data_IF_776227720221
#
_entry.id   IF_776227720221
#
_cell.length_a   1.000
_cell.length_b   1.000
_cell.length_c   1.000
_cell.angle_alpha   90.00
_cell.angle_beta   90.00
_cell.angle_gamma   90.00
#
_symmetry.space_group_name_H-M   'P 1'
#
loop_
_entity.id
_entity.type
_entity.pdbx_description
1 polymer ?
#
# COMPACT_ATOMS: atom_id res chain seq x y z
N UNK A 1 -45.21 58.57 -11.91
CA UNK A 1 -45.96 58.02 -11.84
C UNK A 1 -45.94 56.80 -10.71
N UNK A 2 -45.93 56.60 -9.32
CA UNK A 2 -47.43 57.21 -8.80
C UNK A 2 -48.38 55.68 -8.33
N UNK A 3 -48.05 55.53 -7.12
CA UNK A 3 -48.93 55.25 -6.11
C UNK A 3 -50.65 53.85 -7.38
N UNK A 4 -50.57 52.95 -6.06
CA UNK A 4 -51.23 52.57 -5.09
C UNK A 4 -53.14 51.59 -5.05
N UNK A 5 -53.29 50.67 -4.54
CA UNK A 5 -54.27 50.27 -4.06
C UNK A 5 -54.80 48.88 -5.47
N UNK A 6 -55.15 48.07 -4.71
CA UNK A 6 -56.22 47.32 -4.02
C UNK A 6 -56.55 46.15 -3.44
N UNK A 7 -56.70 45.83 -2.09
CA UNK A 7 -57.15 44.77 -1.30
C UNK A 7 -58.46 43.58 -1.87
N UNK A 8 -58.98 43.03 -1.75
CA UNK A 8 -59.56 42.43 -0.65
C UNK A 8 -59.69 40.09 -1.30
N UNK A 9 -59.06 39.69 -0.06
CA UNK A 9 -59.81 38.78 1.02
C UNK A 9 -61.08 37.87 0.69
N UNK A 10 -60.88 36.74 0.62
CA UNK A 10 -61.39 35.62 1.21
C UNK A 10 -60.89 34.22 0.71
N UNK A 11 -60.19 33.66 2.31
CA UNK A 11 -61.08 32.73 3.07
C UNK A 11 -61.31 31.47 2.26
N UNK A 12 -60.53 30.49 3.29
CA UNK A 12 -60.52 29.39 3.71
C UNK A 12 -60.96 28.19 2.53
N UNK A 13 -60.14 27.06 2.41
CA UNK A 13 -60.38 25.95 2.61
C UNK A 13 -59.08 24.73 2.63
N UNK A 14 -59.17 24.84 3.87
CA UNK A 14 -58.52 22.96 4.96
C UNK A 14 -58.56 22.51 3.94
N UNK A 15 -57.43 21.68 2.96
CA UNK A 15 -57.54 20.40 2.58
C UNK A 15 -56.19 19.76 3.09
N UNK A 16 -56.60 19.03 4.19
CA UNK A 16 -55.51 18.34 5.04
C UNK A 16 -55.44 16.98 3.74
N UNK A 17 -53.92 17.01 3.23
CA UNK A 17 -53.50 16.02 2.24
C UNK A 17 -53.14 15.00 3.85
N UNK A 18 -53.38 13.81 4.42
CA UNK A 18 -52.64 12.86 4.56
C UNK A 18 -52.02 11.90 3.86
N UNK A 19 -50.51 12.59 3.97
CA UNK A 19 -49.56 11.31 3.24
C UNK A 19 -49.18 10.75 3.92
N UNK A 20 -49.97 9.43 3.38
CA UNK A 20 -49.46 8.32 4.40
C UNK A 20 -47.74 7.61 3.96
N UNK A 21 -47.24 8.10 4.87
CA UNK A 21 -45.88 7.83 4.98
C UNK A 21 -45.75 5.83 5.17
N UNK A 22 -44.94 5.21 4.44
CA UNK A 22 -44.76 3.87 4.00
C UNK A 22 -44.00 3.75 5.48
N UNK A 23 -44.89 3.15 7.04
CA UNK A 23 -44.12 2.71 7.91
C UNK A 23 -43.53 1.58 7.63
N UNK A 24 -42.01 2.02 7.28
CA UNK A 24 -40.78 0.93 7.20
C UNK A 24 -40.62 0.44 8.87
N UNK A 25 -40.65 -0.78 9.16
CA UNK A 25 -40.49 -1.25 10.50
C UNK A 25 -39.01 -1.58 10.23
N UNK A 26 -38.29 -0.69 10.69
CA UNK A 26 -36.52 -0.98 10.67
C UNK A 26 -36.91 -2.15 12.18
N UNK A 27 -36.98 -3.29 12.04
CA UNK A 27 -36.29 -4.17 12.30
C UNK A 27 -35.33 -3.95 12.99
N UNK A 28 -34.86 -3.82 14.41
CA UNK A 28 -33.92 -3.60 14.73
C UNK A 28 -33.01 -4.81 15.12
N UNK A 29 -32.13 -4.66 14.10
CA UNK A 29 -31.34 -6.18 14.22
C UNK A 29 -30.33 -5.72 15.22
N UNK A 30 -30.68 -6.36 16.44
CA UNK A 30 -29.77 -6.80 17.86
C UNK A 30 -28.40 -7.36 17.33
N UNK A 31 -27.58 -5.84 16.93
CA UNK A 31 -26.01 -6.60 16.64
C UNK A 31 -25.78 -6.86 18.30
N UNK A 32 -26.25 -7.91 18.27
CA UNK A 32 -25.14 -9.18 19.77
C UNK A 32 -23.65 -8.49 19.61
N UNK A 33 -22.89 -8.29 19.87
CA UNK A 33 -21.45 -7.79 19.88
C UNK A 33 -21.20 -9.56 20.08
N UNK A 34 -21.01 -10.40 18.94
CA UNK A 34 -20.41 -11.61 18.96
C UNK A 34 -18.53 -11.13 19.05
N UNK A 35 -19.00 -11.67 20.81
CA UNK A 35 -17.58 -11.30 21.60
C UNK A 35 -16.94 -12.35 21.21
N UNK A 36 -15.68 -12.21 20.25
CA UNK A 36 -15.56 -13.62 19.91
C UNK A 36 -13.85 -13.60 21.02
N UNK A 37 -14.32 -14.61 21.98
CA UNK A 37 -13.65 -15.37 23.25
C UNK A 37 -12.83 -15.64 22.05
N UNK A 38 -10.99 -14.97 21.71
CA UNK A 38 -10.26 -15.75 21.22
C UNK A 38 -9.49 -16.20 21.86
N UNK A 39 -9.89 -17.50 22.71
CA UNK A 39 -9.01 -18.55 23.36
C UNK A 39 -7.98 -18.73 22.35
N UNK A 40 -6.75 -19.32 23.16
CA UNK A 40 -5.41 -20.27 22.60
C UNK A 40 -6.61 -21.37 22.35
N UNK A 41 -6.45 -22.20 21.30
CA UNK A 41 -7.05 -23.48 21.18
C UNK A 41 -6.31 -24.43 22.16
N UNK A 42 -7.01 -25.84 22.61
CA UNK A 42 -6.36 -26.89 23.74
C UNK A 42 -5.40 -27.21 23.26
N UNK A 43 -4.18 -27.46 24.17
CA UNK A 43 -3.11 -28.29 23.55
C UNK A 43 -3.29 -30.13 23.40
N UNK A 44 -4.67 -30.64 23.92
CA UNK A 44 -5.36 -31.68 23.76
C UNK A 44 -5.98 -31.59 23.11
N UNK A 45 -6.88 -31.99 21.76
CA UNK A 45 -7.49 -32.27 20.86
C UNK A 45 -8.64 -33.40 21.24
N UNK A 46 -7.91 -34.10 21.38
CA UNK A 46 -8.75 -35.57 22.11
C UNK A 46 -10.36 -34.84 22.60
N UNK A 47 -11.54 -35.75 21.64
CA UNK A 47 -12.92 -35.48 22.85
C UNK A 47 -13.61 -34.56 21.79
N UNK A 48 -13.22 -33.80 20.86
CA UNK A 48 -14.12 -32.33 20.26
C UNK A 48 -14.22 -33.23 19.29
N UNK A 49 -15.47 -32.08 18.72
CA UNK A 49 -16.08 -32.43 17.65
C UNK A 49 -15.60 -32.82 16.27
N UNK A 50 -15.66 -33.48 15.29
CA UNK A 50 -14.83 -33.72 14.34
C UNK A 50 -15.48 -32.62 13.06
N UNK A 51 -14.77 -31.71 12.92
CA UNK A 51 -15.03 -30.85 11.84
C UNK A 51 -14.93 -31.42 10.65
N UNK A 52 -14.71 -30.85 9.23
CA UNK A 52 -14.67 -30.71 7.83
C UNK A 52 -13.17 -30.95 7.34
N UNK A 53 -12.91 -32.45 6.84
CA UNK A 53 -12.12 -32.18 6.13
C UNK A 53 -11.84 -31.40 4.91
N UNK A 54 -10.42 -30.36 4.77
CA UNK A 54 -10.23 -29.76 3.62
C UNK A 54 -8.70 -29.95 3.11
N UNK A 55 -8.83 -30.38 1.50
CA UNK A 55 -8.14 -30.44 0.50
C UNK A 55 -7.85 -28.82 0.12
N UNK A 56 -6.87 -28.65 -0.28
CA UNK A 56 -6.56 -27.42 -1.09
C UNK A 56 -5.67 -26.60 -0.92
N UNK A 57 -5.15 -25.47 -0.69
CA UNK A 57 -3.40 -24.91 -0.70
C UNK A 57 -3.53 -23.68 0.28
N UNK A 58 -2.44 -23.77 1.26
CA UNK A 58 -2.26 -22.46 2.25
C UNK A 58 -2.40 -21.31 1.40
N UNK A 59 -3.59 -20.12 1.59
CA UNK A 59 -3.82 -18.97 0.98
C UNK A 59 -3.22 -18.17 1.84
N UNK A 60 -3.30 -17.85 3.37
CA UNK A 60 -2.70 -17.30 3.55
C UNK A 60 -1.99 -17.88 5.29
N UNK A 61 -1.24 -17.23 5.94
CA UNK A 61 -0.77 -18.09 7.15
C UNK A 61 -0.20 -16.89 8.09
N UNK A 62 -0.62 -16.89 9.28
CA UNK A 62 -0.01 -16.01 10.51
C UNK A 62 0.59 -17.02 11.23
N UNK A 63 0.60 -16.80 12.89
CA UNK A 63 1.45 -17.57 13.61
C UNK A 63 0.46 -18.58 14.00
N UNK A 64 -0.36 -17.96 14.09
CA UNK A 64 -1.55 -19.43 15.47
C UNK A 64 -3.02 -19.64 14.19
N UNK A 65 -2.62 -18.92 12.79
CA UNK A 65 -4.05 -19.19 11.92
C UNK A 65 -3.34 -19.32 10.51
N UNK A 66 -4.57 -20.65 9.92
CA UNK A 66 -4.28 -20.32 8.82
C UNK A 66 -5.04 -20.65 7.56
N UNK A 67 -5.04 -19.50 6.64
CA UNK A 67 -6.73 -19.67 5.39
C UNK A 67 -6.04 -20.81 4.41
N UNK A 68 -7.27 -21.86 4.49
CA UNK A 68 -6.88 -23.07 3.24
C UNK A 68 -7.93 -22.68 2.34
N UNK A 69 -7.26 -22.58 1.16
CA UNK A 69 -8.68 -22.04 -0.23
C UNK A 69 -8.75 -23.60 -0.68
N UNK A 70 -10.13 -24.09 -0.89
CA UNK A 70 -10.42 -25.82 -1.61
C UNK A 70 -10.48 -25.60 -2.94
N UNK A 71 -10.50 -26.71 -3.00
CA UNK A 71 -10.57 -26.83 -4.58
C UNK A 71 -11.87 -26.18 -5.43
N UNK A 72 -12.97 -25.88 -4.49
CA UNK A 72 -14.06 -24.78 -4.64
C UNK A 72 -14.02 -23.85 -4.90
N UNK A 73 -12.53 -22.95 -4.49
CA UNK A 73 -12.06 -21.50 -4.08
C UNK A 73 -12.59 -21.16 -2.84
N UNK A 74 -13.34 -21.60 -1.97
CA UNK A 74 -13.79 -21.15 -0.64
C UNK A 74 -12.77 -21.20 -0.01
N UNK A 75 -12.84 -20.27 0.68
CA UNK A 75 -11.13 -20.09 1.92
C UNK A 75 -11.87 -19.80 2.94
N UNK A 76 -11.07 -21.10 3.84
CA UNK A 76 -11.68 -21.97 5.50
C UNK A 76 -10.73 -21.53 6.39
N UNK A 77 -10.93 -20.59 7.33
CA UNK A 77 -9.69 -20.79 8.37
C UNK A 77 -9.55 -21.12 9.55
N UNK A 78 -8.31 -21.83 9.79
CA UNK A 78 -8.47 -23.06 10.96
C UNK A 78 -7.21 -22.58 11.52
N UNK A 79 -7.60 -22.64 12.82
CA UNK A 79 -6.89 -22.26 13.95
C UNK A 79 -5.53 -23.73 14.18
N UNK A 80 -3.99 -23.41 14.38
CA UNK A 80 -3.34 -24.27 15.07
C UNK A 80 -3.25 -24.62 16.08
N UNK A 81 -2.61 -25.36 16.85
CA UNK A 81 -2.79 -25.63 18.25
C UNK A 81 -1.65 -26.97 18.27
N UNK A 82 -1.12 -26.81 19.85
CA UNK A 82 -0.06 -27.73 19.77
C UNK A 82 -0.07 -29.05 19.68
N UNK A 83 -1.64 -29.35 19.59
CA UNK A 83 -2.01 -30.72 19.75
C UNK A 83 -1.82 -30.81 17.76
N UNK A 84 -1.77 -30.12 17.44
CA UNK A 84 -1.84 -30.57 15.44
C UNK A 84 -0.59 -31.19 14.89
N UNK A 85 -1.26 -32.24 14.54
CA UNK A 85 -0.30 -33.03 13.64
C UNK A 85 0.26 -32.63 12.33
N UNK A 86 1.41 -32.70 12.29
CA UNK A 86 1.61 -31.73 10.57
C UNK A 86 2.62 -33.00 10.28
N UNK A 87 2.33 -33.28 9.11
CA UNK A 87 2.86 -34.89 8.53
C UNK A 87 3.61 -34.63 7.20
N UNK A 88 4.26 -34.90 6.20
CA UNK A 88 4.99 -35.25 5.06
C UNK A 88 5.22 -36.69 4.91
N UNK A 89 4.23 -36.90 3.10
CA UNK A 89 4.46 -38.16 2.93
C UNK A 89 5.31 -38.21 1.98
N UNK A 90 6.47 -39.24 2.15
CA UNK A 90 7.72 -39.62 1.35
C UNK A 90 7.06 -40.15 -0.14
N UNK A 91 7.19 -40.00 -0.99
CA UNK A 91 7.56 -40.79 -2.77
C UNK A 91 6.04 -41.65 -3.11
N UNK A 92 6.00 -42.03 -3.99
CA UNK A 92 5.00 -43.05 -4.40
C UNK A 92 5.10 -44.53 -4.47
N UNK A 93 6.20 -44.81 -3.25
CA UNK A 93 5.14 -45.85 -2.49
C UNK A 93 5.07 -45.70 -1.08
N UNK A 94 4.81 -44.60 -0.31
CA UNK A 94 4.41 -44.15 0.93
C UNK A 94 4.94 -44.67 1.82
N UNK A 95 6.02 -45.36 2.18
CA UNK A 95 6.99 -45.96 2.96
C UNK A 95 7.83 -45.04 4.37
N UNK A 96 7.43 -43.81 3.64
CA UNK A 96 8.13 -42.50 5.27
C UNK A 96 7.01 -41.48 5.27
N UNK A 97 6.52 -41.38 6.54
CA UNK A 97 6.36 -40.34 7.31
C UNK A 97 7.20 -39.59 8.25
N UNK A 98 7.54 -38.25 7.98
CA UNK A 98 8.09 -37.49 8.63
C UNK A 98 7.18 -36.53 9.41
N UNK A 99 7.29 -36.26 11.09
CA UNK A 99 6.29 -35.29 11.54
C UNK A 99 7.34 -34.05 10.88
N UNK A 100 6.57 -32.90 10.73
CA UNK A 100 7.10 -31.57 10.46
C UNK A 100 6.69 -30.55 11.90
N UNK A 101 7.67 -29.67 11.72
CA UNK A 101 7.12 -28.34 12.35
C UNK A 101 5.77 -27.30 11.67
N UNK A 102 5.56 -26.62 12.45
CA UNK A 102 4.54 -25.17 11.73
C UNK A 102 5.31 -24.54 10.92
N UNK A 103 6.45 -24.39 10.65
CA UNK A 103 7.17 -23.85 10.24
C UNK A 103 7.38 -24.05 8.70
N UNK A 104 7.19 -25.45 8.57
CA UNK A 104 7.00 -26.50 7.23
C UNK A 104 5.55 -25.83 6.58
N UNK A 105 4.82 -25.28 7.04
CA UNK A 105 3.37 -24.63 6.94
C UNK A 105 3.44 -23.46 5.98
N UNK A 106 3.85 -23.30 4.46
CA UNK A 106 4.34 -22.43 3.56
C UNK A 106 3.26 -22.39 3.01
N UNK A 107 2.97 -20.80 2.18
CA UNK A 107 2.17 -20.50 1.70
C UNK A 107 1.79 -21.16 0.46
N UNK A 108 1.16 -20.74 -0.42
CA UNK A 108 0.83 -21.66 -1.56
C UNK A 108 0.98 -23.49 -1.56
N UNK A 109 1.22 -23.40 -0.61
CA UNK A 109 1.51 -25.70 -0.14
C UNK A 109 0.11 -26.18 0.08
N UNK A 110 -0.25 -26.67 -0.98
CA UNK A 110 -1.24 -27.83 -1.43
C UNK A 110 -1.50 -28.77 0.67
N UNK A 111 -2.38 -28.88 0.88
CA UNK A 111 -2.29 -29.26 2.13
C UNK A 111 -3.59 -30.26 2.24
N UNK A 112 -3.85 -31.18 2.88
CA UNK A 112 -5.24 -32.15 3.42
C UNK A 112 -5.02 -32.03 5.03
N UNK A 113 -6.34 -30.92 5.17
CA UNK A 113 -6.46 -30.49 6.90
C UNK A 113 -7.60 -31.62 7.00
N UNK A 114 -7.21 -31.81 8.49
CA UNK A 114 -8.65 -32.42 9.31
C UNK A 114 -8.39 -31.59 10.34
N UNK A 115 -10.31 -31.37 10.53
CA UNK A 115 -10.06 -29.98 12.09
C UNK A 115 -11.24 -30.93 12.50
N UNK A 116 -11.21 -30.17 13.82
CA UNK A 116 -11.97 -30.30 14.61
C UNK A 116 -13.04 -29.30 14.94
N UNK A 117 -14.14 -28.94 16.01
CA UNK A 117 -14.71 -27.98 15.84
C UNK A 117 -14.20 -27.33 17.60
N UNK A 118 -13.85 -25.76 17.56
CA UNK A 118 -13.30 -25.16 19.16
C UNK A 118 -14.02 -23.94 19.17
N UNK A 119 -14.75 -23.31 20.03
CA UNK A 119 -15.05 -21.92 20.13
C UNK A 119 -15.69 -21.34 19.13
N UNK A 120 -16.53 -22.29 18.10
CA UNK A 120 -17.32 -21.66 16.87
C UNK A 120 -16.30 -21.51 15.97
N UNK A 121 -15.17 -22.28 16.25
CA UNK A 121 -13.73 -22.00 15.17
C UNK A 121 -13.76 -23.22 14.75
N UNK A 122 -12.86 -23.56 13.61
CA UNK A 122 -12.14 -25.21 13.46
C UNK A 122 -10.51 -24.62 13.72
N UNK A 123 -10.29 -26.00 14.39
CA UNK A 123 -8.91 -26.08 14.92
C UNK A 123 -8.27 -27.46 13.87
N UNK A 124 -7.30 -27.31 13.14
CA UNK A 124 -6.37 -28.18 12.68
C UNK A 124 -5.91 -29.56 13.41
N UNK A 125 -6.41 -30.99 13.87
CA UNK A 125 -5.75 -32.03 14.58
C UNK A 125 -4.61 -32.50 13.43
N UNK A 126 -5.01 -32.52 12.34
CA UNK A 126 -3.85 -33.18 11.27
C UNK A 126 -3.88 -32.38 10.06
N UNK A 127 -2.53 -32.11 9.61
CA UNK A 127 -2.34 -31.74 8.29
C UNK A 127 -1.41 -32.69 7.81
N UNK A 128 -1.88 -32.95 6.49
CA UNK A 128 -0.69 -33.90 5.62
C UNK A 128 -0.29 -32.60 4.41
N UNK A 129 0.85 -32.93 4.07
CA UNK A 129 1.53 -32.43 2.84
C UNK A 129 2.47 -33.54 1.95
N UNK A 130 2.72 -33.24 0.97
CA UNK A 130 3.39 -33.84 0.12
C UNK A 130 5.18 -33.59 -0.24
N UNK A 131 6.24 -34.16 0.01
CA UNK A 131 7.41 -33.75 0.34
C UNK A 131 8.15 -32.50 -0.86
N UNK A 132 6.96 -33.73 -1.76
CA UNK A 132 7.70 -32.54 -3.38
C UNK A 132 7.05 -31.37 -3.22
N UNK A 133 5.68 -31.08 -2.97
CA UNK A 133 5.45 -30.02 -2.92
C UNK A 133 5.68 -29.29 -1.59
N UNK A 134 6.29 -29.41 -0.69
CA UNK A 134 6.71 -28.51 0.34
C UNK A 134 8.07 -27.96 -0.50
N UNK A 135 9.03 -29.09 -0.79
CA UNK A 135 10.43 -28.41 -1.84
C UNK A 135 10.08 -27.59 -2.44
N UNK A 136 9.24 -27.85 -3.67
CA UNK A 136 8.63 -26.47 -4.87
C UNK A 136 8.22 -25.26 -3.81
N UNK A 137 7.18 -25.37 -2.63
CA UNK A 137 7.10 -24.14 -1.99
C UNK A 137 8.06 -23.20 -1.53
N UNK A 138 9.37 -24.14 -0.75
CA UNK A 138 10.42 -23.39 -0.44
C UNK A 138 11.56 -22.91 -1.23
N UNK A 139 11.35 -23.83 -2.50
CA UNK A 139 12.01 -22.69 -3.41
C UNK A 139 11.33 -21.53 -4.26
N UNK A 140 9.85 -22.01 -4.34
CA UNK A 140 9.60 -20.51 -4.88
C UNK A 140 9.57 -19.75 -3.60
N UNK A 141 9.68 -19.73 -2.41
CA UNK A 141 9.83 -18.88 -1.18
C UNK A 141 11.25 -18.24 -1.55
N UNK A 142 12.11 -18.81 -1.48
CA UNK A 142 13.25 -18.60 -1.68
C UNK A 142 13.59 -17.49 -2.20
N UNK A 143 13.33 -18.18 -3.56
CA UNK A 143 13.32 -16.72 -4.79
C UNK A 143 13.04 -15.71 -4.97
N UNK A 144 11.26 -15.70 -3.81
CA UNK A 144 10.54 -14.72 -4.13
C UNK A 144 11.04 -13.44 -2.86
N UNK A 145 11.80 -14.31 -1.98
CA UNK A 145 12.17 -13.44 -0.54
C UNK A 145 13.48 -12.57 -0.77
N UNK A 146 14.24 -13.24 -1.85
CA UNK A 146 15.38 -12.66 -2.84
C UNK A 146 14.91 -10.92 -3.21
N UNK A 147 13.79 -11.02 -3.98
CA UNK A 147 13.07 -9.78 -5.10
C UNK A 147 12.36 -9.13 -4.00
N UNK A 148 11.93 -9.63 -2.62
CA UNK A 148 11.06 -8.76 -1.57
C UNK A 148 12.28 -8.07 -0.72
N UNK A 149 13.43 -8.78 -0.71
CA UNK A 149 14.28 -8.23 0.39
C UNK A 149 14.76 -6.96 -0.44
N UNK A 150 15.19 -6.94 -1.53
CA UNK A 150 15.64 -5.74 -2.29
C UNK A 150 14.75 -4.78 -2.28
N UNK A 151 13.55 -4.71 -2.57
CA UNK A 151 11.87 -3.93 -2.79
C UNK A 151 11.87 -3.55 -1.16
N UNK A 152 11.81 -4.54 -0.21
CA UNK A 152 11.79 -3.87 1.32
C UNK A 152 12.73 -2.83 1.61
N UNK A 153 14.13 -3.29 1.53
CA UNK A 153 14.83 -2.25 1.86
C UNK A 153 14.75 -0.58 0.66
N UNK A 154 14.62 -1.11 -0.50
CA UNK A 154 14.02 0.58 -1.52
C UNK A 154 12.82 0.93 -0.77
N UNK A 155 12.11 -0.11 0.00
CA UNK A 155 10.36 0.63 0.27
C UNK A 155 11.17 1.76 1.75
N UNK A 156 11.89 0.88 2.27
CA UNK A 156 12.22 1.35 3.94
C UNK A 156 12.67 2.91 3.21
N UNK A 157 14.02 2.57 2.49
CA UNK A 157 14.96 3.80 2.36
C UNK A 157 13.99 4.62 2.03
N UNK A 158 12.91 4.64 0.55
CA UNK A 158 12.04 5.40 0.64
C UNK A 158 10.51 6.25 1.41
N UNK A 159 10.43 5.11 2.55
CA UNK A 159 9.96 5.37 3.68
C UNK A 159 10.92 6.15 4.56
N UNK A 160 12.16 6.47 4.77
CA UNK A 160 12.88 6.74 5.39
C UNK A 160 13.01 8.31 4.54
N UNK A 161 13.44 8.09 3.46
CA UNK A 161 13.11 9.97 2.66
C UNK A 161 11.92 10.64 3.15
N UNK A 162 10.58 9.53 2.76
CA UNK A 162 8.90 10.13 2.91
C UNK A 162 8.97 10.56 4.17
N UNK A 163 9.21 9.70 5.12
CA UNK A 163 8.78 9.99 6.47
C UNK A 163 9.35 11.49 7.44
N UNK A 164 9.85 11.94 6.63
CA UNK A 164 10.46 12.87 7.39
C UNK A 164 9.90 14.39 6.05
N UNK A 165 9.26 14.02 5.68
CA UNK A 165 8.40 15.39 4.54
C UNK A 165 7.40 16.13 6.01
N UNK A 166 6.67 15.46 6.23
CA UNK A 166 5.63 15.82 6.88
C UNK A 166 6.02 17.22 8.33
N UNK A 167 7.45 16.60 8.57
CA UNK A 167 7.89 17.78 9.59
C UNK A 167 8.51 19.18 8.94
N UNK A 168 8.79 19.01 7.73
CA UNK A 168 9.20 19.96 6.69
C UNK A 168 7.62 20.95 6.36
N UNK A 169 7.71 22.55 6.01
CA UNK A 169 6.60 23.24 5.64
C UNK A 169 7.38 23.31 3.93
N UNK A 170 6.83 23.23 2.69
CA UNK A 170 7.20 23.56 1.95
C UNK A 170 7.21 25.07 1.30
N UNK A 171 7.97 25.68 1.75
CA UNK A 171 8.39 27.60 1.30
C UNK A 171 8.06 27.81 -0.54
N UNK A 172 8.54 27.05 -1.08
CA UNK A 172 8.07 27.10 -2.32
C UNK A 172 8.80 26.12 -3.08
N UNK A 173 8.18 26.10 -4.86
CA UNK A 173 8.40 25.00 -5.70
C UNK A 173 8.74 25.31 -6.74
N UNK A 174 9.85 24.79 -7.33
CA UNK A 174 10.47 25.16 -8.54
C UNK A 174 10.04 24.15 -9.65
N UNK A 175 9.61 24.16 -10.63
CA UNK A 175 9.80 23.25 -11.80
C UNK A 175 10.46 23.21 -12.85
N UNK A 176 11.37 22.53 -13.25
CA UNK A 176 12.12 22.41 -14.28
C UNK A 176 11.74 21.10 -15.34
N UNK A 177 11.17 21.65 -16.43
CA UNK A 177 10.63 20.56 -17.56
C UNK A 177 11.81 20.29 -18.55
N UNK A 178 11.33 19.29 -19.16
CA UNK A 178 12.21 18.29 -20.07
C UNK A 178 11.64 17.85 -21.33
N UNK A 179 12.63 17.80 -22.46
CA UNK A 179 12.14 16.65 -23.84
C UNK A 179 11.87 15.32 -23.03
N UNK A 180 11.42 14.72 -24.05
CA UNK A 180 11.08 13.38 -24.19
C UNK A 180 12.00 12.42 -23.91
N UNK A 181 12.39 11.34 -23.17
CA UNK A 181 13.99 10.75 -23.26
C UNK A 181 14.79 11.40 -22.82
N UNK A 182 14.63 12.80 -22.83
CA UNK A 182 16.20 14.01 -22.26
C UNK A 182 16.00 14.36 -20.84
N UNK A 183 17.39 14.52 -20.76
CA UNK A 183 17.79 15.29 -19.12
C UNK A 183 18.84 16.26 -19.34
N UNK A 184 18.45 17.00 -20.01
CA UNK A 184 19.61 18.14 -20.74
C UNK A 184 18.67 19.39 -19.96
N UNK A 185 19.51 20.40 -19.29
CA UNK A 185 18.81 21.47 -18.38
C UNK A 185 18.93 22.66 -19.30
N UNK A 186 17.68 23.24 -19.75
CA UNK A 186 17.67 24.69 -20.93
C UNK A 186 17.95 25.76 -19.90
N UNK A 187 18.91 26.79 -20.24
CA UNK A 187 19.22 27.77 -20.02
C UNK A 187 18.15 28.49 -19.05
N UNK A 188 16.89 28.83 -19.25
CA UNK A 188 15.88 29.11 -17.99
C UNK A 188 15.79 28.78 -17.34
N UNK A 189 15.75 26.84 -17.01
CA UNK A 189 15.75 26.40 -15.91
C UNK A 189 17.17 26.53 -15.15
N UNK A 190 18.61 26.75 -16.05
CA UNK A 190 19.44 26.66 -15.35
C UNK A 190 19.68 28.54 -15.04
N UNK A 191 18.89 28.96 -15.12
CA UNK A 191 18.56 30.41 -14.05
C UNK A 191 18.00 30.64 -13.26
N UNK A 192 16.56 29.87 -13.17
CA UNK A 192 15.41 29.64 -12.29
C UNK A 192 16.02 28.40 -10.85
N UNK A 193 16.74 27.52 -11.44
CA UNK A 193 17.57 27.23 -10.07
C UNK A 193 18.54 27.97 -9.38
N UNK A 194 19.11 28.65 -9.97
CA UNK A 194 20.44 29.52 -9.16
C UNK A 194 19.34 30.55 -8.23
N UNK A 195 18.01 30.78 -9.00
CA UNK A 195 17.25 31.87 -8.22
C UNK A 195 16.69 31.76 -7.03
N UNK A 196 16.44 29.88 -7.35
CA UNK A 196 15.75 28.89 -6.35
C UNK A 196 16.68 28.83 -5.18
N UNK A 197 17.80 28.50 -5.84
CA UNK A 197 18.87 28.11 -4.85
C UNK A 197 19.28 29.56 -3.89
N UNK A 198 19.20 30.67 -4.43
CA UNK A 198 19.65 31.96 -3.98
C UNK A 198 18.62 32.13 -3.18
N UNK A 199 17.22 32.37 -3.06
CA UNK A 199 16.11 32.01 -2.20
C UNK A 199 16.59 31.54 -0.63
N UNK A 200 16.32 30.28 -1.26
CA UNK A 200 17.06 28.99 -0.12
C UNK A 200 17.83 29.70 0.53
N UNK A 201 19.24 30.13 0.07
CA UNK A 201 20.22 30.05 1.40
C UNK A 201 19.98 31.49 2.07
N UNK A 202 18.95 32.54 1.83
CA UNK A 202 18.27 33.40 2.45
C UNK A 202 17.33 32.81 3.80
N UNK A 203 16.75 31.64 3.64
CA UNK A 203 15.50 31.03 4.45
C UNK A 203 16.98 30.21 5.60
N UNK A 204 16.68 30.13 6.67
CA UNK A 204 17.26 29.66 8.29
C UNK A 204 16.72 28.07 7.91
N UNK A 205 18.00 27.65 8.14
CA UNK A 205 17.69 25.90 7.95
C UNK A 205 17.12 25.91 7.02
N UNK A 206 17.20 25.91 5.97
CA UNK A 206 16.06 25.57 4.39
C UNK A 206 17.31 24.36 3.84
N UNK A 207 16.46 23.49 3.84
CA UNK A 207 16.59 22.00 2.52
C UNK A 207 15.94 22.30 1.31
N UNK A 208 16.94 21.80 0.11
CA UNK A 208 16.05 21.65 -1.26
C UNK A 208 16.11 19.66 -0.98
N UNK A 209 14.58 19.44 -1.64
CA UNK A 209 14.37 18.21 -1.98
C UNK A 209 13.99 18.11 -3.57
N UNK A 210 14.78 17.39 -4.71
CA UNK A 210 14.71 17.75 -5.47
C UNK A 210 14.12 15.84 -6.07
N UNK A 211 12.98 16.04 -6.68
CA UNK A 211 11.94 15.10 -7.01
C UNK A 211 11.30 14.80 -8.70
N UNK A 212 12.08 14.07 -9.49
CA UNK A 212 12.19 13.82 -11.02
C UNK A 212 10.60 12.92 -11.36
N UNK A 213 10.29 12.91 -12.22
CA UNK A 213 9.34 12.54 -12.37
C UNK A 213 9.20 12.28 -14.51
N UNK A 214 8.19 11.52 -14.73
CA UNK A 214 8.27 11.46 -16.23
C UNK A 214 6.70 11.89 -16.84
N UNK A 215 6.57 11.35 -18.04
CA UNK A 215 5.37 11.35 -18.74
C UNK A 215 4.94 9.47 -18.52
N UNK A 216 3.92 9.46 -19.43
CA UNK A 216 3.69 7.94 -19.20
C UNK A 216 3.94 7.25 -20.36
N UNK A 217 5.16 7.87 -20.97
CA UNK A 217 5.80 6.92 -22.03
C UNK A 217 7.16 6.77 -22.11
N UNK A 218 7.02 5.09 -22.24
CA UNK A 218 8.12 3.89 -22.10
C UNK A 218 7.53 3.28 -20.71
N UNK A 219 8.40 2.01 -20.67
CA UNK A 219 8.40 1.14 -19.56
C UNK A 219 8.28 1.37 -18.21
N UNK A 220 8.17 1.72 -17.04
CA UNK A 220 8.18 1.51 -15.60
C UNK A 220 9.44 1.92 -15.29
N UNK A 221 10.71 0.62 -15.45
CA UNK A 221 11.94 0.89 -15.80
C UNK A 221 12.45 1.65 -15.95
N UNK A 222 12.28 1.87 -17.38
CA UNK A 222 12.82 3.18 -17.74
C UNK A 222 12.66 4.43 -17.86
N UNK A 223 11.22 4.46 -16.96
CA UNK A 223 11.19 6.12 -16.76
C UNK A 223 11.85 5.89 -14.84
N UNK A 224 11.83 5.14 -14.42
CA UNK A 224 12.30 4.93 -12.85
C UNK A 224 13.93 5.80 -13.23
N UNK A 225 14.69 5.25 -14.26
CA UNK A 225 15.83 5.94 -14.30
C UNK A 225 16.61 6.75 -14.88
N UNK A 226 14.77 7.33 -15.85
CA UNK A 226 14.94 8.89 -16.61
C UNK A 226 14.55 9.67 -15.22
N UNK A 227 14.08 9.23 -14.44
CA UNK A 227 13.59 10.53 -13.77
C UNK A 227 14.71 10.58 -12.79
N UNK A 228 15.54 9.73 -12.38
CA UNK A 228 16.51 9.77 -11.40
C UNK A 228 17.48 9.94 -11.80
N UNK A 229 17.86 10.32 -13.47
CA UNK A 229 18.96 10.87 -14.34
C UNK A 229 18.57 12.71 -14.34
N UNK A 230 17.26 12.86 -14.33
CA UNK A 230 16.92 14.11 -14.20
C UNK A 230 16.96 14.61 -13.11
N UNK A 231 16.58 14.34 -11.75
CA UNK A 231 17.20 14.68 -10.51
C UNK A 231 18.29 14.95 -10.24
N UNK A 232 19.24 14.46 -10.63
CA UNK A 232 20.10 13.75 -10.34
C UNK A 232 20.96 15.14 -11.45
N UNK A 233 20.79 15.68 -12.16
CA UNK A 233 21.35 16.56 -13.33
C UNK A 233 20.99 17.91 -12.38
N UNK A 234 19.64 18.06 -12.24
CA UNK A 234 19.40 18.96 -11.34
C UNK A 234 20.08 19.68 -10.36
N UNK A 235 20.50 18.36 -9.35
CA UNK A 235 20.72 18.44 -8.36
C UNK A 235 22.65 18.70 -8.48
N UNK A 236 23.08 18.18 -9.30
CA UNK A 236 24.54 18.57 -9.56
C UNK A 236 24.54 19.83 -10.31
N UNK A 237 23.53 20.38 -10.84
CA UNK A 237 23.77 21.67 -11.51
C UNK A 237 23.62 22.93 -10.47
N UNK A 238 22.82 22.59 -9.16
CA UNK A 238 22.36 23.34 -8.02
C UNK A 238 23.82 23.50 -7.42
N UNK A 239 24.58 22.27 -6.84
CA UNK A 239 25.77 22.27 -6.49
C UNK A 239 26.50 23.17 -6.90
N UNK A 240 27.01 22.39 -8.28
CA UNK A 240 28.24 22.87 -8.66
C UNK A 240 28.00 24.26 -9.42
N UNK A 241 27.35 24.95 -9.99
CA UNK A 241 26.83 26.18 -11.03
C UNK A 241 25.85 27.12 -9.77
N UNK A 242 25.28 26.60 -9.03
CA UNK A 242 24.64 27.43 -8.32
C UNK A 242 25.20 27.56 -6.39
N UNK A 243 25.77 26.52 -6.65
CA UNK A 243 26.93 26.54 -5.63
C UNK A 243 25.72 26.27 -3.80
N UNK A 244 25.23 25.19 -4.10
CA UNK A 244 24.01 24.92 -3.07
C UNK A 244 25.00 23.41 -2.32
N UNK A 245 25.17 23.82 -0.90
CA UNK A 245 25.44 23.34 0.03
C UNK A 245 24.84 21.54 0.35
N UNK A 246 26.10 20.71 -0.15
CA UNK A 246 25.68 19.14 -0.23
C UNK A 246 24.95 18.63 1.49
N UNK A 247 24.95 19.51 1.78
CA UNK A 247 24.47 19.28 3.37
C UNK A 247 22.77 19.69 3.76
N UNK A 248 23.02 20.20 2.46
CA UNK A 248 21.47 21.12 3.11
C UNK A 248 20.59 20.69 1.45
N UNK A 249 21.19 19.39 1.34
CA UNK A 249 20.10 18.77 -0.26
C UNK A 249 19.85 17.64 0.43
N UNK A 250 18.41 17.17 0.37
CA UNK A 250 17.81 16.09 0.93
C UNK A 250 18.59 14.91 -0.37
N UNK A 251 17.87 13.93 0.09
CA UNK A 251 18.35 12.60 -1.30
C UNK A 251 17.55 12.69 -2.38
N UNK A 252 18.05 12.97 -3.46
CA UNK A 252 16.87 13.56 -4.79
C UNK A 252 16.36 12.23 -4.69
N UNK A 253 15.23 11.97 -5.54
CA UNK A 253 14.07 10.68 -5.76
C UNK A 253 14.11 11.25 -7.00
N UNK A 254 13.91 9.80 -7.65
CA UNK A 254 12.87 9.47 -8.76
C UNK A 254 11.75 8.97 -8.67
N UNK A 255 10.77 9.53 -9.15
CA UNK A 255 9.30 9.04 -9.01
C UNK A 255 8.52 8.38 -10.33
N UNK A 256 9.63 8.13 -11.23
CA UNK A 256 8.48 7.85 -13.06
C UNK A 256 7.42 8.69 -13.07
N UNK A 257 6.92 7.96 -13.17
CA UNK A 257 4.81 8.45 -13.78
C UNK A 257 4.29 8.66 -12.41
N UNK A 258 4.82 8.81 -11.53
CA UNK A 258 3.74 8.64 -10.22
C UNK A 258 3.42 10.30 -9.87
N UNK A 259 2.30 10.74 -9.30
CA UNK A 259 2.10 11.79 -9.01
C UNK A 259 1.87 13.39 -10.36
N UNK A 260 1.49 12.29 -11.62
CA UNK A 260 0.97 13.16 -12.88
C UNK A 260 0.60 14.80 -12.38
N UNK A 261 0.95 16.03 -12.80
CA UNK A 261 0.73 17.00 -12.62
C UNK A 261 -0.63 17.32 -13.56
N UNK A 262 -0.65 16.71 -14.91
CA UNK A 262 -1.27 17.02 -15.94
C UNK A 262 -1.90 15.34 -16.76
N UNK A 263 -2.92 15.51 -17.46
CA UNK A 263 -3.46 14.42 -18.43
C UNK A 263 -2.09 13.54 -19.20
N UNK A 264 -2.07 12.47 -18.79
CA UNK A 264 -1.05 11.62 -20.14
C UNK A 264 -1.71 11.52 -21.00
N UNK A 265 -3.25 11.46 -21.94
CA UNK A 265 -3.30 11.89 -22.56
C UNK A 265 -3.24 12.71 -23.80
N UNK A 266 -3.02 13.99 -23.38
CA UNK A 266 -2.65 14.55 -24.54
C UNK A 266 -0.98 15.27 -24.44
N UNK A 267 -0.76 15.94 -25.21
CA UNK A 267 1.34 16.32 -25.56
C UNK A 267 1.86 17.44 -24.48
N UNK A 268 0.00 18.63 -24.44
CA UNK A 268 0.69 19.17 -23.80
C UNK A 268 0.90 18.83 -21.80
N UNK A 269 -0.09 17.99 -21.12
CA UNK A 269 -0.13 17.55 -19.69
C UNK A 269 1.50 16.26 -20.17
N UNK A 270 1.57 15.43 -21.22
CA UNK A 270 2.49 15.32 -21.06
C UNK A 270 3.90 15.98 -20.77
N UNK A 271 3.83 17.05 -21.38
CA UNK A 271 5.24 18.20 -21.70
C UNK A 271 5.48 18.73 -20.00
N UNK A 272 3.79 19.18 -19.35
CA UNK A 272 4.09 19.16 -18.09
C UNK A 272 4.24 18.09 -17.29
N UNK A 273 4.00 16.57 -17.49
CA UNK A 273 4.64 15.71 -16.59
C UNK A 273 6.22 15.47 -16.22
N UNK A 274 6.70 15.55 -17.65
CA UNK A 274 8.20 15.73 -17.79
C UNK A 274 8.65 16.68 -17.28
N UNK A 275 8.97 16.63 -15.78
CA UNK A 275 9.58 17.69 -14.68
C UNK A 275 10.16 16.69 -13.43
N UNK A 276 10.70 17.96 -13.04
CA UNK A 276 11.70 17.70 -11.64
C UNK A 276 11.04 18.98 -10.83
N UNK A 277 10.76 18.71 -9.85
CA UNK A 277 10.45 19.45 -8.88
C UNK A 277 11.47 19.82 -7.47
N UNK A 278 11.43 21.15 -7.85
CA UNK A 278 12.82 21.53 -6.52
C UNK A 278 11.67 22.41 -5.32
N UNK A 279 11.53 21.46 -4.63
CA UNK A 279 11.00 22.09 -3.19
C UNK A 279 11.92 22.49 -1.87
N UNK A 280 11.60 23.69 -1.74
CA UNK A 280 12.64 24.44 -0.32
C UNK A 280 11.57 23.95 0.40
N UNK A 281 12.40 23.53 1.74
CA UNK A 281 12.16 22.56 3.04
C UNK A 281 12.30 23.78 4.04
N UNK A 282 11.80 23.95 5.62
CA UNK A 282 11.89 24.25 6.18
C UNK A 282 11.57 23.46 7.31
N UNK A 283 12.08 22.66 8.44
CA UNK A 283 11.68 22.10 9.64
C UNK A 283 10.61 22.98 10.29
N UNK A 284 9.34 22.47 10.07
CA UNK A 284 8.48 23.41 11.25
C UNK A 284 8.93 23.47 12.87
N UNK A 285 10.26 22.70 13.22
CA UNK A 285 10.29 23.30 14.84
C UNK A 285 11.17 24.42 14.56
N UNK A 286 11.55 24.83 13.52
CA UNK A 286 12.35 25.95 13.47
C UNK A 286 11.84 27.20 12.78
N UNK A 287 10.72 26.79 11.94
CA UNK A 287 9.81 27.88 10.97
C UNK A 287 9.29 29.25 12.22
N UNK A 288 9.53 30.61 11.63
CA UNK A 288 9.51 31.82 12.39
C UNK A 288 10.35 31.93 13.31
N UNK A 289 11.07 31.02 14.21
CA UNK A 289 11.92 31.71 15.26
C UNK A 289 13.25 32.70 14.62
#
# INVERSE_FOLDING_TARGET
MGFIYKKRTALALLASVAIAAPASLSAQEEEKPLLTVYGTPPADLTGLTEGPEIKGFISARGDARMQVTGENGIGTVVMLSQGTEIRARKGLLGLGRARLGEDALLNGLPVTVKTVEWGGGLVASHIALKNKDLKTASMIRNGTAQGFAEQTAATEALRGRMGDIDKYNIKGTTNVYFDTGKWKLSSQAEGELCNTAAQAEAMDNALLLVVGYTDSVGSQEYNQVLSERRAGRVVNYLQQACGWKPYRMLTPTGMAEADPMADNTTAEGKAQNRRVAVNVLVSKSVDGL
#
